data_IF_544478392774
#
_entry.id   IF_544478392774
#
_cell.length_a   1.000
_cell.length_b   1.000
_cell.length_c   1.000
_cell.angle_alpha   90.00
_cell.angle_beta   90.00
_cell.angle_gamma   90.00
#
_symmetry.space_group_name_H-M   'P 1'
#
loop_
_entity.id
_entity.type
_entity.pdbx_description
1 polymer ?
#
# COMPACT_ATOMS: atom_id res chain seq x y z
N UNK A 1 -35.49 6.90 -2.56
CA UNK A 1 -34.72 6.47 -2.92
C UNK A 1 -33.69 6.97 -2.36
N UNK A 2 -33.21 6.31 -1.32
CA UNK A 2 -32.32 6.78 0.04
C UNK A 2 -31.02 6.85 -0.92
N UNK A 3 -30.13 8.20 -0.91
CA UNK A 3 -28.65 8.41 -0.78
C UNK A 3 -28.07 7.62 -0.19
N UNK A 4 -27.27 6.65 -1.37
CA UNK A 4 -26.11 5.57 -1.16
C UNK A 4 -24.93 6.87 -1.12
N UNK A 5 -24.62 7.12 0.34
CA UNK A 5 -23.42 7.82 0.57
C UNK A 5 -21.98 6.80 -0.25
N UNK A 6 -21.16 8.05 -0.82
CA UNK A 6 -20.19 6.45 -1.43
C UNK A 6 -18.89 6.90 -0.39
N UNK A 7 -18.97 5.92 0.49
CA UNK A 7 -17.25 5.98 1.25
C UNK A 7 -16.60 5.79 0.78
N UNK A 8 -15.02 6.41 0.63
CA UNK A 8 -13.83 6.26 0.36
C UNK A 8 -13.43 5.02 0.25
N UNK A 9 -13.07 4.27 -1.05
CA UNK A 9 -12.49 2.98 -1.25
C UNK A 9 -11.10 2.60 -0.41
N UNK A 10 -11.29 1.75 0.68
CA UNK A 10 -9.80 1.33 0.99
C UNK A 10 -9.10 0.34 0.17
N UNK A 11 -7.50 0.33 0.01
CA UNK A 11 -6.91 -0.22 -0.63
C UNK A 11 -5.88 -0.88 0.66
N UNK A 12 -5.86 -2.13 0.67
CA UNK A 12 -4.47 -2.89 1.42
C UNK A 12 -3.57 -2.79 -0.09
N UNK A 13 -2.76 -2.31 0.63
CA UNK A 13 -1.31 -1.84 -0.42
C UNK A 13 0.21 -3.25 0.37
N UNK A 14 0.43 -4.01 -0.62
CA UNK A 14 1.22 -4.89 -0.08
C UNK A 14 2.76 -4.87 -1.21
N UNK A 15 4.15 -4.48 -0.20
CA UNK A 15 5.19 -4.34 -1.31
C UNK A 15 6.09 -5.32 -0.87
N UNK A 16 6.50 -5.85 -1.22
CA UNK A 16 7.78 -7.12 -1.73
C UNK A 16 9.02 -6.22 -2.02
N UNK A 17 9.96 -6.44 -1.21
CA UNK A 17 11.06 -5.75 -2.01
C UNK A 17 12.22 -7.30 -1.66
N UNK A 18 13.08 -7.26 -2.79
CA UNK A 18 13.93 -8.57 -3.16
C UNK A 18 15.35 -7.88 -3.54
N UNK A 19 16.08 -7.45 -2.04
CA UNK A 19 17.49 -7.16 -2.44
C UNK A 19 18.30 -8.43 -2.52
N UNK A 20 18.92 -8.25 -3.51
CA UNK A 20 20.12 -9.34 -3.99
C UNK A 20 21.34 -9.37 -2.90
N UNK A 21 21.26 -11.09 -2.16
CA UNK A 21 21.94 -11.61 -0.74
C UNK A 21 21.01 -10.66 0.26
N UNK A 22 20.21 -10.80 0.31
CA UNK A 22 19.39 -10.31 1.59
C UNK A 22 18.30 -11.21 1.69
N UNK A 23 17.41 -11.14 2.73
CA UNK A 23 16.07 -11.65 2.99
C UNK A 23 14.98 -10.63 2.01
N UNK A 24 14.09 -11.14 1.81
CA UNK A 24 13.20 -10.65 1.84
C UNK A 24 12.28 -9.46 2.34
N UNK A 25 12.04 -8.19 2.12
CA UNK A 25 11.51 -6.82 2.93
C UNK A 25 10.01 -7.55 2.81
N UNK A 26 8.87 -7.40 3.13
CA UNK A 26 7.21 -7.48 2.77
C UNK A 26 6.72 -6.21 4.20
N UNK A 27 6.48 -5.17 3.28
CA UNK A 27 5.62 -4.16 4.32
C UNK A 27 4.36 -4.29 3.19
N UNK A 28 3.03 -4.47 4.02
CA UNK A 28 2.05 -4.40 4.21
C UNK A 28 0.91 -2.76 4.85
N UNK A 29 0.60 -2.44 4.25
CA UNK A 29 -0.47 -1.14 4.82
C UNK A 29 -1.79 -0.94 4.15
N UNK A 30 -2.43 -0.17 4.55
CA UNK A 30 -3.76 0.11 3.77
C UNK A 30 -3.74 2.07 2.75
N UNK A 31 -3.70 2.45 2.17
CA UNK A 31 -3.89 3.20 1.39
C UNK A 31 -5.24 3.97 1.36
N UNK A 32 -5.50 5.40 1.93
CA UNK A 32 -6.83 5.78 1.53
C UNK A 32 -6.97 7.23 0.77
N UNK A 33 -7.51 6.82 -0.38
CA UNK A 33 -7.60 8.07 -1.35
C UNK A 33 -8.44 9.54 -0.46
N UNK A 34 -7.82 10.48 -1.20
CA UNK A 34 -8.31 11.76 -0.66
C UNK A 34 -10.07 12.06 -1.28
N UNK A 35 -9.99 11.08 -2.25
CA UNK A 35 -11.48 11.04 -2.91
C UNK A 35 -12.05 9.71 -2.80
N UNK A 36 -13.36 9.44 -3.70
CA UNK A 36 -14.06 8.10 -3.42
C UNK A 36 -12.89 6.33 -4.14
N UNK A 37 -12.34 7.40 -5.25
CA UNK A 37 -11.83 5.80 -5.75
C UNK A 37 -10.64 6.49 -6.06
N UNK A 38 -8.98 5.16 -6.43
CA UNK A 38 -7.78 5.74 -6.88
C UNK A 38 -7.83 4.76 -7.97
N UNK A 39 -6.91 5.03 -8.52
CA UNK A 39 -6.18 4.24 -10.08
C UNK A 39 -5.31 3.15 -9.19
N UNK A 40 -5.31 1.68 -9.71
CA UNK A 40 -4.40 1.15 -8.91
C UNK A 40 -2.87 1.64 -9.46
N UNK A 41 -2.82 1.94 -10.38
CA UNK A 41 -1.29 2.48 -10.82
C UNK A 41 -0.65 3.35 -9.99
N UNK A 42 -1.39 4.75 -10.16
CA UNK A 42 -1.53 5.97 -9.33
C UNK A 42 -1.03 5.41 -7.65
N UNK A 43 -1.70 4.43 -7.33
CA UNK A 43 -1.38 3.46 -5.52
C UNK A 43 -0.21 3.42 -5.79
N UNK A 44 0.13 2.44 -6.81
CA UNK A 44 1.41 1.80 -6.59
C UNK A 44 2.60 2.72 -6.56
N UNK A 45 2.03 3.66 -7.49
CA UNK A 45 3.66 4.83 -7.68
C UNK A 45 3.55 6.01 -6.34
N UNK A 46 2.62 6.40 -5.42
CA UNK A 46 2.72 7.00 -4.18
C UNK A 46 3.19 5.84 -3.49
N UNK A 47 2.70 4.79 -2.94
CA UNK A 47 3.30 3.99 -2.25
C UNK A 47 4.69 3.32 -2.15
N UNK A 48 5.11 3.64 -3.41
CA UNK A 48 6.42 3.01 -3.92
C UNK A 48 7.14 4.57 -3.45
N UNK A 49 6.81 5.74 -3.70
CA UNK A 49 7.22 6.95 -3.40
C UNK A 49 8.02 7.36 -2.32
N UNK A 50 6.83 7.15 -1.26
CA UNK A 50 6.90 6.80 0.06
C UNK A 50 7.52 6.08 1.11
N UNK A 51 7.51 5.01 0.54
CA UNK A 51 8.43 3.43 1.55
C UNK A 51 9.89 3.61 1.12
N UNK A 52 10.29 3.93 -0.59
CA UNK A 52 11.44 4.26 -1.21
C UNK A 52 12.55 5.52 -0.18
N UNK A 53 11.86 6.41 0.05
CA UNK A 53 12.05 7.45 1.00
C UNK A 53 12.43 7.05 2.21
N UNK A 54 11.67 6.16 2.79
CA UNK A 54 11.83 5.28 3.87
C UNK A 54 12.79 4.84 4.54
N UNK A 55 13.32 3.86 3.49
CA UNK A 55 13.77 2.33 3.27
C UNK A 55 15.64 3.14 3.20
N UNK A 56 16.57 2.86 4.22
CA UNK A 56 17.58 3.53 4.51
C UNK A 56 18.40 2.30 3.48
N UNK A 57 18.31 2.13 2.33
CA UNK A 57 18.88 1.07 1.51
C UNK A 57 20.23 1.14 1.49
N UNK A 58 20.68 2.50 1.10
CA UNK A 58 22.16 2.12 1.16
C UNK A 58 22.99 2.46 2.88
N UNK A 59 21.88 2.84 3.97
CA UNK A 59 22.45 2.50 5.51
C UNK A 59 22.70 1.24 6.07
N UNK A 60 21.48 0.30 4.98
CA UNK A 60 21.44 -1.19 4.92
C UNK A 60 22.51 -2.17 4.33
N UNK A 61 23.12 -1.52 3.64
CA UNK A 61 24.30 -2.02 2.43
C UNK A 61 23.71 -2.96 1.39
N UNK A 62 22.50 -1.62 0.93
CA UNK A 62 21.62 -2.54 -0.22
C UNK A 62 21.77 -1.79 -1.66
N UNK A 63 22.11 -2.21 -2.38
CA UNK A 63 22.29 -1.58 -3.64
C UNK A 63 20.85 -1.39 -4.34
N UNK A 64 20.34 -0.28 -4.31
CA UNK A 64 18.79 0.26 -4.72
C UNK A 64 18.98 -0.47 -6.22
N UNK A 65 19.55 -0.48 -7.24
CA UNK A 65 19.18 -0.98 -8.79
C UNK A 65 19.30 -2.28 -8.89
N UNK A 66 19.19 -2.69 -7.37
CA UNK A 66 19.41 -4.11 -7.80
C UNK A 66 18.09 -5.00 -6.43
N UNK A 67 17.52 -4.07 -6.35
CA UNK A 67 15.86 -4.20 -5.91
C UNK A 67 15.28 -4.25 -6.69
N UNK A 68 14.70 -5.74 -6.64
CA UNK A 68 13.43 -6.48 -7.09
C UNK A 68 12.12 -5.44 -6.35
N UNK A 69 11.23 -4.91 -6.90
CA UNK A 69 10.23 -4.46 -6.20
C UNK A 69 8.57 -5.31 -6.77
N UNK A 70 7.51 -5.69 -6.10
CA UNK A 70 6.26 -5.97 -6.71
C UNK A 70 5.38 -5.59 -5.26
N UNK A 71 4.46 -4.54 -6.32
CA UNK A 71 3.19 -3.81 -5.58
C UNK A 71 1.90 -4.73 -5.93
N UNK A 72 1.70 -5.11 -4.98
CA UNK A 72 0.10 -5.47 -5.26
C UNK A 72 -0.84 -4.43 -4.55
N UNK A 73 -2.02 -4.64 -5.06
CA UNK A 73 -3.16 -3.94 -4.63
C UNK A 73 -4.40 -4.31 -4.64
N UNK A 74 -5.03 -4.13 -3.45
CA UNK A 74 -6.41 -4.95 -3.31
C UNK A 74 -7.11 -4.09 -2.60
N UNK A 75 -8.29 -3.88 -3.50
CA UNK A 75 -9.43 -2.67 -3.01
C UNK A 75 -10.44 -3.37 -1.85
N UNK A 76 -10.76 -3.25 -0.55
CA UNK A 76 -11.19 -3.61 0.37
C UNK A 76 -12.55 -3.20 -0.07
N UNK A 77 -13.87 -3.98 0.24
CA UNK A 77 -15.04 -3.50 0.28
C UNK A 77 -15.58 -2.58 1.37
N UNK A 78 -16.11 -1.71 1.42
CA UNK A 78 -16.70 -0.91 2.24
C UNK A 78 -16.94 -1.76 3.54
N UNK A 79 -18.33 -2.51 3.12
CA UNK A 79 -19.11 -3.37 3.83
C UNK A 79 -17.97 -4.32 4.75
N UNK A 80 -16.57 -4.48 4.33
CA UNK A 80 -15.93 -5.79 5.19
C UNK A 80 -15.15 -5.09 6.33
N UNK A 81 -15.84 -3.76 6.87
CA UNK A 81 -15.11 -2.79 7.93
C UNK A 81 -16.33 -3.35 8.99
N UNK A 82 -15.51 -4.58 10.01
CA UNK A 82 -16.35 -4.03 11.39
C UNK A 82 -15.85 -2.94 12.10
N UNK A 83 -17.18 -2.63 12.57
CA UNK A 83 -16.82 -1.05 13.24
C UNK A 83 -16.79 -1.65 14.80
N UNK A 84 -16.13 -1.69 15.71
CA UNK A 84 -15.93 -2.63 16.92
C UNK A 84 -17.53 -1.54 17.19
N UNK A 85 -18.03 -2.37 18.01
CA UNK A 85 -19.69 -1.83 19.02
C UNK A 85 -18.70 -1.11 20.22
N UNK A 86 -19.13 0.50 20.26
CA UNK A 86 -18.82 0.90 20.94
C UNK A 86 -19.05 0.84 22.30
N UNK A 87 -18.55 0.20 23.52
CA UNK A 87 -18.72 0.22 24.63
C UNK A 87 -19.42 1.52 25.11
#
# INVERSE_FOLDING_TARGET
MGKVEKLPKKYLVKVIIRPEGYEKIILEGMFFPKGYTCNANKIKKQCWEYLSAKIAFKENGINPEKVEKEITVKAIPADFTVVEDKV
#
